data_IF_232959439587
#
_entry.id   IF_232959439587
#
_cell.length_a   1.000
_cell.length_b   1.000
_cell.length_c   1.000
_cell.angle_alpha   90.00
_cell.angle_beta   90.00
_cell.angle_gamma   90.00
#
_symmetry.space_group_name_H-M   'P 1'
#
loop_
_entity.id
_entity.type
_entity.pdbx_description
1 polymer ?
#
# COMPACT_ATOMS: atom_id res chain seq x y z
N UNK A 1 -15.76 -26.44 5.71
CA UNK A 1 -14.36 -26.62 6.40
C UNK A 1 -13.27 -26.22 5.37
N UNK A 2 -13.67 -26.96 3.88
CA UNK A 2 -12.45 -27.04 2.81
C UNK A 2 -12.16 -25.47 2.59
N UNK A 3 -13.14 -24.65 2.64
CA UNK A 3 -12.80 -23.48 2.18
C UNK A 3 -11.82 -22.46 2.86
N UNK A 4 -12.03 -22.12 4.21
CA UNK A 4 -11.42 -21.87 5.56
C UNK A 4 -10.08 -22.59 4.74
N UNK A 5 -9.91 -23.51 5.37
CA UNK A 5 -8.51 -24.38 5.22
C UNK A 5 -7.77 -23.88 3.56
N UNK A 6 -7.92 -23.36 2.86
CA UNK A 6 -7.41 -22.83 1.59
C UNK A 6 -7.37 -21.19 1.24
N UNK A 7 -8.67 -20.39 2.36
CA UNK A 7 -7.95 -19.42 2.83
C UNK A 7 -6.64 -19.25 3.88
N UNK A 8 -6.77 -20.06 4.86
CA UNK A 8 -5.65 -20.17 5.65
C UNK A 8 -4.41 -20.27 4.94
N UNK A 9 -4.47 -21.13 4.41
CA UNK A 9 -3.13 -21.70 3.17
C UNK A 9 -2.90 -20.22 2.14
N UNK A 10 -3.70 -20.18 2.02
CA UNK A 10 -3.41 -18.67 0.87
C UNK A 10 -2.77 -17.44 2.08
N UNK A 11 -3.46 -17.78 2.75
CA UNK A 11 -2.61 -16.16 4.15
C UNK A 11 -1.67 -16.92 4.20
N UNK A 12 -1.19 -18.29 4.56
CA UNK A 12 0.20 -18.91 5.32
C UNK A 12 1.36 -18.52 3.89
N UNK A 13 1.39 -18.24 2.37
CA UNK A 13 2.05 -17.96 1.41
C UNK A 13 2.18 -16.61 1.22
N UNK A 14 2.61 -15.58 1.91
CA UNK A 14 3.88 -15.46 1.44
C UNK A 14 5.35 -15.07 2.60
N UNK A 15 6.12 -15.24 2.92
CA UNK A 15 7.20 -14.99 3.38
C UNK A 15 9.11 -15.75 2.69
N UNK A 16 9.23 -15.68 1.45
CA UNK A 16 10.18 -16.04 0.90
C UNK A 16 10.12 -14.79 0.00
N UNK A 17 10.30 -13.73 1.10
CA UNK A 17 11.82 -12.52 0.49
C UNK A 17 12.68 -13.22 0.20
N UNK A 18 13.40 -12.91 -1.12
CA UNK A 18 14.56 -13.81 -1.28
C UNK A 18 15.28 -12.52 -1.05
N UNK A 19 16.20 -12.47 -0.52
CA UNK A 19 17.10 -11.53 -0.12
C UNK A 19 17.90 -11.46 -1.07
N UNK A 20 18.87 -10.03 -1.99
CA UNK A 20 19.50 -9.71 -2.96
C UNK A 20 20.79 -10.27 -2.50
N UNK A 21 21.93 -10.34 -3.18
CA UNK A 21 23.12 -10.54 -3.14
C UNK A 21 23.94 -9.28 -2.22
N UNK A 22 23.50 -8.56 -2.83
CA UNK A 22 23.79 -6.76 -1.91
C UNK A 22 23.30 -6.93 -0.45
N UNK A 23 22.16 -7.18 -0.19
CA UNK A 23 21.37 -7.77 1.03
C UNK A 23 22.27 -8.59 1.76
N UNK A 24 23.20 -8.92 1.49
CA UNK A 24 24.37 -10.26 2.41
C UNK A 24 26.12 -9.75 2.41
N UNK A 25 26.13 -8.90 1.26
CA UNK A 25 27.61 -8.31 1.03
C UNK A 25 27.84 -7.25 2.10
N UNK A 26 26.66 -6.08 3.12
CA UNK A 26 27.19 -5.52 4.18
C UNK A 26 26.92 -6.05 5.24
N UNK A 27 26.34 -7.38 5.25
CA UNK A 27 26.10 -8.54 6.71
C UNK A 27 27.03 -9.29 7.08
N UNK A 28 27.26 -8.93 8.14
CA UNK A 28 28.38 -10.34 9.25
C UNK A 28 27.85 -11.64 8.42
N UNK A 29 28.82 -12.39 9.09
CA UNK A 29 28.66 -13.95 7.65
C UNK A 29 27.53 -14.80 8.39
N UNK A 30 26.95 -14.38 9.38
CA UNK A 30 25.58 -15.33 10.16
C UNK A 30 23.94 -15.01 9.81
N UNK A 31 24.28 -13.54 9.16
CA UNK A 31 22.77 -12.55 8.51
C UNK A 31 22.55 -12.87 7.43
N UNK A 32 24.14 -13.38 6.52
CA UNK A 32 23.73 -13.66 4.71
C UNK A 32 22.95 -13.84 4.13
N UNK A 33 21.45 -13.63 4.68
CA UNK A 33 19.99 -14.09 3.50
C UNK A 33 18.55 -13.31 4.14
N UNK A 34 18.85 -12.09 5.40
CA UNK A 34 17.61 -11.04 5.65
C UNK A 34 17.99 -9.71 4.92
N UNK A 35 17.04 -9.69 3.91
CA UNK A 35 16.41 -8.23 2.98
C UNK A 35 17.85 -7.21 3.62
N UNK A 36 17.62 -6.48 1.99
CA UNK A 36 17.68 -5.09 2.25
C UNK A 36 16.75 -4.48 2.24
N UNK A 37 16.62 -3.74 3.43
CA UNK A 37 16.20 -2.31 3.55
C UNK A 37 16.44 -1.26 2.36
N UNK A 38 15.88 -0.86 1.46
CA UNK A 38 16.17 0.55 0.84
C UNK A 38 17.20 1.23 1.88
N UNK A 39 18.33 1.80 1.19
CA UNK A 39 19.23 2.68 1.40
C UNK A 39 18.07 4.06 1.91
N UNK A 40 18.26 4.31 3.58
CA UNK A 40 17.49 6.00 3.78
C UNK A 40 17.97 6.37 2.80
N UNK A 41 17.43 7.99 3.23
CA UNK A 41 17.93 8.70 2.18
C UNK A 41 19.47 9.29 2.53
N UNK A 42 19.90 9.76 2.18
CA UNK A 42 21.36 9.58 2.04
C UNK A 42 21.49 11.47 2.03
N UNK A 43 20.79 12.21 1.75
CA UNK A 43 20.87 13.81 1.70
C UNK A 43 19.60 14.39 2.69
N UNK A 44 19.97 15.77 2.98
CA UNK A 44 18.92 16.41 3.68
C UNK A 44 18.00 16.40 2.79
N UNK A 45 17.75 16.87 1.37
CA UNK A 45 17.06 17.12 0.61
C UNK A 45 15.70 16.16 0.10
N UNK A 46 16.30 14.41 0.73
CA UNK A 46 15.75 13.91 -0.05
C UNK A 46 14.47 13.39 1.12
N UNK A 47 15.20 13.89 2.24
CA UNK A 47 14.13 13.78 3.79
C UNK A 47 12.64 15.01 3.39
N UNK A 48 13.44 15.83 2.48
CA UNK A 48 12.18 17.29 2.36
C UNK A 48 11.40 16.66 1.06
N UNK A 49 11.95 15.91 0.28
CA UNK A 49 11.33 15.17 -0.69
C UNK A 49 10.17 13.99 0.26
N UNK A 50 10.26 13.34 0.27
CA UNK A 50 9.69 12.64 1.49
C UNK A 50 8.72 13.33 2.19
N UNK A 51 9.44 14.06 3.10
CA UNK A 51 8.10 15.09 3.69
C UNK A 51 6.82 15.19 3.05
N UNK A 52 7.11 16.19 1.43
CA UNK A 52 6.01 17.08 0.56
C UNK A 52 5.76 15.16 0.23
N UNK A 53 6.32 14.54 -0.23
CA UNK A 53 5.01 12.66 -0.45
C UNK A 53 4.44 12.74 0.57
N UNK A 54 4.45 12.45 1.90
CA UNK A 54 3.93 12.34 2.76
C UNK A 54 2.91 12.93 3.13
N UNK A 55 2.77 14.43 2.79
CA UNK A 55 1.82 15.46 2.94
C UNK A 55 0.98 15.28 1.67
N UNK A 56 1.05 14.86 0.17
CA UNK A 56 0.43 14.74 -0.62
C UNK A 56 -0.41 13.38 -0.89
N UNK A 57 0.03 12.57 -0.29
CA UNK A 57 -0.37 11.29 0.02
C UNK A 57 -1.43 11.36 0.71
N UNK A 58 -1.65 11.97 1.90
CA UNK A 58 -2.71 12.20 3.24
C UNK A 58 -3.81 13.14 2.51
N UNK A 59 -3.23 13.99 1.67
CA UNK A 59 -4.09 14.92 1.31
C UNK A 59 -5.19 14.08 -0.10
N UNK A 60 -4.32 13.53 -1.32
CA UNK A 60 -5.05 12.69 -1.80
C UNK A 60 -6.11 11.48 -1.56
N UNK A 61 -5.25 10.94 0.02
CA UNK A 61 -6.28 9.52 0.96
C UNK A 61 -7.55 10.11 1.22
N UNK A 62 -7.33 11.64 2.17
CA UNK A 62 -8.59 12.46 2.66
C UNK A 62 -9.48 12.90 1.78
N UNK A 63 -9.25 13.27 0.69
CA UNK A 63 -10.36 13.71 -1.09
C UNK A 63 -10.77 12.32 -1.47
N UNK A 64 -10.02 11.54 -1.43
CA UNK A 64 -10.35 9.39 -1.85
C UNK A 64 -11.03 8.96 -0.99
N UNK A 65 -11.56 9.31 0.27
CA UNK A 65 -12.21 8.96 1.11
C UNK A 65 -13.17 9.74 0.93
N UNK A 66 -13.22 11.11 1.03
CA UNK A 66 -14.48 12.48 1.33
C UNK A 66 -15.41 12.40 0.46
N UNK A 67 -14.81 11.83 -1.41
CA UNK A 67 -15.55 11.89 -2.02
C UNK A 67 -16.66 10.45 -2.40
N UNK A 68 -15.43 9.14 -2.20
CA UNK A 68 -15.92 7.91 -2.16
C UNK A 68 -17.78 8.20 -0.85
N UNK A 69 -17.21 8.55 0.33
CA UNK A 69 -18.33 9.00 1.29
C UNK A 69 -19.77 9.61 1.02
N UNK A 70 -19.01 10.88 0.44
CA UNK A 70 -20.56 12.08 -0.05
C UNK A 70 -19.86 12.48 -0.92
N UNK A 71 -19.91 11.63 -2.66
CA UNK A 71 -20.40 12.18 -4.04
C UNK A 71 -20.93 13.40 -4.40
N UNK A 72 -20.16 14.76 -4.02
CA UNK A 72 -21.29 16.02 -4.42
C UNK A 72 -21.79 16.35 -5.51
N UNK A 73 -22.18 14.99 -6.17
CA UNK A 73 -22.97 14.97 -7.31
C UNK A 73 -24.35 15.21 -7.71
N UNK A 74 -25.04 15.97 -7.83
CA UNK A 74 -26.27 16.53 -8.06
C UNK A 74 -27.17 15.76 -8.81
N UNK A 75 -26.32 15.79 -9.78
CA UNK A 75 -27.20 15.04 -11.22
C UNK A 75 -27.96 13.72 -11.01
N UNK A 76 -29.22 13.58 -11.76
CA UNK A 76 -30.25 12.71 -11.42
C UNK A 76 -29.77 11.47 -12.36
N UNK A 77 -29.13 11.59 -13.31
CA UNK A 77 -28.58 10.85 -13.93
C UNK A 77 -27.23 10.02 -13.49
N UNK A 78 -27.20 10.01 -12.21
CA UNK A 78 -25.09 9.62 -12.12
C UNK A 78 -25.94 7.47 -11.82
N UNK A 79 -24.72 7.00 -12.11
CA UNK A 79 -25.10 5.13 -11.75
C UNK A 79 -25.41 5.19 -10.47
N UNK A 80 -24.94 6.15 -9.88
CA UNK A 80 -25.07 5.57 -8.14
C UNK A 80 -26.80 6.14 -7.50
N UNK A 81 -27.09 7.24 -8.99
CA UNK A 81 -28.76 7.42 -8.43
C UNK A 81 -29.84 6.43 -8.88
N UNK A 82 -29.00 5.68 -9.51
CA UNK A 82 -29.86 4.73 -10.50
C UNK A 82 -30.13 3.23 -9.85
N UNK A 83 -29.36 3.25 -8.62
CA UNK A 83 -29.07 1.62 -7.52
C UNK A 83 -30.10 1.91 -6.64
N UNK A 84 -30.44 3.63 -6.45
CA UNK A 84 -31.05 4.17 -5.25
C UNK A 84 -32.55 3.70 -5.01
N UNK A 85 -32.75 4.33 -6.89
CA UNK A 85 -34.81 4.21 -6.90
C UNK A 85 -34.61 3.32 -7.66
N UNK A 86 -35.12 2.22 -7.56
CA UNK A 86 -35.57 1.17 -8.59
C UNK A 86 -36.89 1.37 -8.61
N UNK A 87 -37.24 1.26 -10.33
CA UNK A 87 -38.34 1.65 -10.95
C UNK A 87 -39.49 0.78 -10.19
#
# INVERSE_FOLDING_TARGET
>A
MKKYLLTFFMLALPRLVLACKECTTGLPRGLRGEMQHPSGPDSNWDYLIVGITVVIVLLTMFYSVKWLLNPGEKESTHIKSLILIPE
#
